data_IF_806331230954
#
_entry.id   IF_806331230954
#
_cell.length_a   1.000
_cell.length_b   1.000
_cell.length_c   1.000
_cell.angle_alpha   90.00
_cell.angle_beta   90.00
_cell.angle_gamma   90.00
#
_symmetry.space_group_name_H-M   'P 1'
#
loop_
_entity.id
_entity.type
_entity.pdbx_description
1 polymer ?
#
# COMPACT_ATOMS: atom_id res chain seq x y z
N UNK A 1 -11.81 12.39 -18.65
CA UNK A 1 -11.36 13.39 -17.68
C UNK A 1 -10.32 14.26 -18.26
N UNK A 2 -10.52 16.13 -17.68
CA UNK A 2 -9.60 17.38 -17.92
C UNK A 2 -8.57 17.05 -17.33
N UNK A 3 -7.27 17.44 -18.04
CA UNK A 3 -5.96 17.84 -17.28
C UNK A 3 -6.56 19.21 -16.09
N UNK A 4 -7.47 19.75 -15.80
CA UNK A 4 -8.43 20.53 -14.80
C UNK A 4 -8.94 19.88 -13.72
N UNK A 5 -9.32 19.10 -14.04
CA UNK A 5 -9.39 17.29 -13.24
C UNK A 5 -8.41 16.42 -12.26
N UNK A 6 -7.44 15.98 -13.21
CA UNK A 6 -5.86 15.26 -12.63
C UNK A 6 -4.66 15.94 -12.13
N UNK A 7 -4.87 17.59 -13.29
CA UNK A 7 -3.54 18.62 -13.03
C UNK A 7 -3.34 18.69 -11.70
N UNK A 8 -3.63 18.35 -10.75
CA UNK A 8 -2.97 18.80 -9.51
C UNK A 8 -1.59 18.61 -9.38
N UNK A 9 -0.29 19.02 -8.30
CA UNK A 9 0.91 19.07 -8.15
C UNK A 9 0.98 17.30 -6.63
N UNK A 10 0.11 16.72 -7.02
CA UNK A 10 -0.62 15.71 -5.86
C UNK A 10 -0.84 14.60 -6.76
N UNK A 11 0.30 12.89 -6.72
CA UNK A 11 -0.09 12.01 -7.05
C UNK A 11 -1.42 11.42 -6.50
N UNK A 12 -1.66 11.43 -5.03
CA UNK A 12 -2.71 10.97 -4.42
C UNK A 12 -3.87 11.90 -4.94
N UNK A 13 -4.60 11.41 -5.20
CA UNK A 13 -6.30 12.20 -5.12
C UNK A 13 -7.36 11.74 -3.82
N UNK A 14 -7.80 12.89 -3.08
CA UNK A 14 -8.19 12.80 -1.95
C UNK A 14 -7.52 13.17 -0.95
N UNK A 15 -8.65 13.93 -0.12
CA UNK A 15 -8.45 14.49 1.05
C UNK A 15 -6.84 15.25 2.21
N UNK A 16 -6.91 16.03 1.85
CA UNK A 16 -5.52 16.78 2.14
C UNK A 16 -4.33 16.47 1.96
N UNK A 17 -4.25 17.66 1.36
CA UNK A 17 -2.65 17.73 0.53
C UNK A 17 -1.33 18.21 1.87
N UNK A 18 -1.11 16.58 1.68
CA UNK A 18 0.29 16.44 2.51
C UNK A 18 1.14 17.29 2.52
N UNK A 19 1.49 17.94 3.44
CA UNK A 19 2.39 19.52 2.98
C UNK A 19 3.84 18.85 2.49
N UNK A 20 4.48 19.58 2.03
CA UNK A 20 5.77 19.58 1.19
C UNK A 20 6.75 18.36 2.12
N UNK A 21 6.96 17.39 2.27
CA UNK A 21 7.92 16.63 2.88
C UNK A 21 8.96 16.43 2.00
N UNK A 22 10.09 15.96 2.76
CA UNK A 22 11.65 15.82 2.59
C UNK A 22 11.93 14.10 2.69
N UNK A 23 10.78 13.56 3.00
CA UNK A 23 10.70 11.93 2.93
C UNK A 23 10.80 11.04 2.07
N UNK A 24 10.19 11.75 0.48
CA UNK A 24 10.31 10.61 -0.34
C UNK A 24 11.38 11.57 -1.40
N UNK A 25 11.98 12.85 -0.98
CA UNK A 25 13.58 12.80 -1.44
C UNK A 25 14.87 11.91 -0.69
N UNK A 26 14.22 11.65 0.79
CA UNK A 26 15.16 11.36 1.28
C UNK A 26 15.08 9.49 0.78
N UNK A 27 13.77 9.10 0.11
CA UNK A 27 13.85 8.00 -0.11
C UNK A 27 14.66 7.66 -1.47
N UNK A 28 14.35 8.49 -2.22
CA UNK A 28 14.50 8.94 -3.53
C UNK A 28 16.36 8.75 -3.52
N UNK A 29 16.83 9.72 -2.95
CA UNK A 29 18.59 9.48 -2.76
C UNK A 29 19.05 7.99 -2.44
N UNK A 30 18.24 7.84 -1.23
CA UNK A 30 18.92 6.40 -0.68
C UNK A 30 18.68 5.49 -1.90
N UNK A 31 17.69 4.92 -2.43
CA UNK A 31 16.95 3.67 -3.74
C UNK A 31 17.34 4.49 -5.10
N UNK A 32 18.65 5.69 -5.21
CA UNK A 32 19.25 5.76 -6.07
C UNK A 32 20.67 5.43 -5.83
N UNK A 33 21.32 5.77 -4.64
CA UNK A 33 22.35 5.19 -4.23
C UNK A 33 22.33 3.44 -4.25
N UNK A 34 21.41 2.51 -4.03
CA UNK A 34 21.59 1.53 -3.62
C UNK A 34 21.09 1.18 -4.55
N UNK A 35 20.62 1.28 -6.24
CA UNK A 35 20.50 1.22 -7.56
C UNK A 35 21.46 0.91 -8.38
N UNK A 36 22.67 1.62 -8.05
CA UNK A 36 24.29 1.67 -8.91
C UNK A 36 25.21 1.40 -8.10
N UNK A 37 24.92 0.43 -6.69
CA UNK A 37 25.81 0.62 -5.73
C UNK A 37 26.86 1.75 -5.58
N UNK A 38 27.67 1.86 -4.21
CA UNK A 38 28.61 2.79 -4.57
C UNK A 38 29.88 2.84 -5.38
N UNK A 39 30.08 1.70 -6.39
CA UNK A 39 31.12 2.47 -7.10
C UNK A 39 30.70 3.01 -8.31
N UNK A 40 29.22 2.54 -9.13
CA UNK A 40 28.82 3.42 -9.97
C UNK A 40 28.43 4.81 -9.29
N UNK A 41 27.94 5.25 -8.04
CA UNK A 41 27.32 6.16 -7.77
C UNK A 41 28.87 7.10 -7.89
N UNK A 42 30.16 6.51 -7.36
CA UNK A 42 31.46 7.58 -7.51
C UNK A 42 31.61 7.98 -8.94
N UNK A 43 31.21 6.53 -10.05
CA UNK A 43 31.73 6.75 -11.34
C UNK A 43 30.88 8.32 -11.73
N UNK A 44 29.84 8.43 -11.75
CA UNK A 44 28.43 8.98 -11.99
C UNK A 44 28.93 10.86 -11.51
N UNK A 45 29.08 10.43 -10.16
CA UNK A 45 29.92 11.77 -9.89
C UNK A 45 31.27 12.59 -10.51
N UNK A 46 32.06 11.29 -10.82
CA UNK A 46 33.10 11.56 -11.59
C UNK A 46 32.66 12.54 -12.93
N UNK A 47 31.76 11.73 -13.45
CA UNK A 47 30.86 12.05 -15.18
C UNK A 47 30.75 13.51 -14.82
N UNK A 48 29.81 13.69 -13.47
CA UNK A 48 29.10 15.16 -13.33
C UNK A 48 30.31 16.09 -13.53
N UNK A 49 31.28 15.70 -12.92
CA UNK A 49 32.09 17.01 -12.84
C UNK A 49 33.21 16.82 -13.70
N UNK A 50 33.32 15.97 -14.71
CA UNK A 50 33.86 15.81 -15.85
C UNK A 50 33.28 16.81 -17.20
N UNK A 51 31.66 16.53 -17.06
CA UNK A 51 30.80 17.15 -17.74
C UNK A 51 31.13 18.99 -17.48
N UNK A 52 31.20 19.22 -16.69
CA UNK A 52 31.56 20.67 -16.18
C UNK A 52 32.24 21.28 -17.30
N UNK A 53 33.50 20.68 -17.66
CA UNK A 53 34.08 21.90 -19.04
C UNK A 53 33.39 21.76 -19.87
N UNK A 54 32.08 21.30 -20.38
CA UNK A 54 30.73 21.51 -21.09
C UNK A 54 29.72 22.25 -20.88
N UNK A 55 29.71 23.41 -20.47
CA UNK A 55 28.46 23.93 -19.44
C UNK A 55 27.36 23.86 -19.91
N UNK A 56 27.22 23.72 -21.07
CA UNK A 56 25.72 23.64 -21.99
C UNK A 56 24.79 22.27 -21.59
N UNK A 57 26.27 21.17 -21.95
CA UNK A 57 25.60 19.74 -21.64
C UNK A 57 25.61 19.69 -20.31
N UNK A 58 26.51 20.00 -19.61
CA UNK A 58 26.31 20.27 -17.91
C UNK A 58 24.63 20.34 -17.53
N UNK A 59 24.65 21.83 -17.79
CA UNK A 59 23.33 22.44 -17.35
C UNK A 59 22.17 21.72 -18.03
N UNK A 60 22.35 21.16 -19.04
CA UNK A 60 20.98 20.57 -19.66
C UNK A 60 20.73 19.09 -19.30
N UNK A 61 21.88 18.61 -18.98
CA UNK A 61 21.66 17.11 -18.34
C UNK A 61 21.35 17.14 -16.66
N UNK A 62 21.87 17.99 -15.93
CA UNK A 62 21.27 18.89 -14.45
C UNK A 62 19.76 19.01 -14.13
N UNK A 63 19.62 20.38 -15.60
CA UNK A 63 18.22 20.66 -15.43
C UNK A 63 17.67 19.13 -15.79
N UNK A 64 17.43 18.09 -16.55
CA UNK A 64 16.69 17.22 -17.10
C UNK A 64 16.61 15.88 -16.21
N UNK A 65 18.11 16.05 -15.60
CA UNK A 65 17.69 14.77 -14.35
C UNK A 65 17.23 15.34 -13.01
N UNK A 66 17.12 16.96 -12.57
CA UNK A 66 16.54 17.81 -12.03
C UNK A 66 15.25 17.55 -11.53
N UNK A 67 14.17 18.04 -12.75
CA UNK A 67 13.07 17.89 -13.11
C UNK A 67 12.38 16.42 -13.82
N UNK A 68 12.81 15.57 -14.10
CA UNK A 68 12.37 14.02 -14.00
C UNK A 68 12.87 13.30 -13.15
N UNK A 69 13.68 13.66 -11.84
CA UNK A 69 13.66 12.68 -11.11
C UNK A 69 13.59 13.44 -9.51
N UNK A 70 14.69 14.25 -8.85
CA UNK A 70 14.26 14.81 -7.55
C UNK A 70 13.20 15.76 -7.47
N UNK A 71 12.51 17.20 -8.36
CA UNK A 71 12.04 17.75 -8.47
C UNK A 71 10.23 17.14 -8.47
N UNK A 72 10.22 15.84 -9.64
CA UNK A 72 8.95 15.29 -9.66
C UNK A 72 8.80 14.69 -8.33
N UNK A 73 9.61 13.50 -7.67
CA UNK A 73 9.82 13.25 -6.35
C UNK A 73 9.01 14.00 -5.40
N UNK A 74 9.52 14.96 -5.42
CA UNK A 74 9.12 16.43 -4.40
C UNK A 74 7.73 16.74 -4.45
N UNK A 75 7.50 16.99 -6.14
CA UNK A 75 6.24 17.42 -6.38
C UNK A 75 5.26 15.98 -6.13
N UNK A 76 5.50 14.86 -5.98
CA UNK A 76 4.16 13.80 -5.82
C UNK A 76 3.61 14.04 -4.60
N UNK A 77 4.17 15.11 -3.71
CA UNK A 77 3.36 15.21 -2.30
C UNK A 77 3.08 13.94 -1.26
N UNK A 78 3.73 12.77 -1.59
CA UNK A 78 3.17 11.59 -1.37
C UNK A 78 4.50 11.08 -0.44
N UNK A 79 4.25 10.77 0.97
CA UNK A 79 5.48 9.58 1.90
C UNK A 79 5.41 8.51 1.85
N UNK A 80 6.34 7.64 2.03
CA UNK A 80 6.64 5.83 1.49
C UNK A 80 6.40 5.49 2.98
N UNK A 81 5.38 5.73 3.16
CA UNK A 81 4.94 5.29 5.01
C UNK A 81 4.86 4.14 4.53
N UNK A 82 4.15 3.19 3.96
CA UNK A 82 3.50 1.83 3.75
C UNK A 82 4.33 1.55 2.00
N UNK A 83 4.67 0.48 2.78
CA UNK A 83 5.12 -0.56 1.10
C UNK A 83 4.21 -0.60 -0.02
N UNK A 84 3.19 -0.43 0.55
CA UNK A 84 2.79 -0.11 -0.90
C UNK A 84 2.19 1.36 -1.96
N UNK A 85 2.66 2.58 -1.10
CA UNK A 85 2.86 3.85 -1.30
C UNK A 85 4.00 3.76 -1.97
N UNK A 86 5.04 3.59 -1.11
CA UNK A 86 6.92 3.24 -1.38
C UNK A 86 6.81 2.58 -3.12
N UNK A 87 6.35 1.22 -3.03
CA UNK A 87 6.84 0.91 -4.59
C UNK A 87 5.93 1.06 -5.82
N UNK A 88 4.83 1.93 -5.33
CA UNK A 88 3.95 3.42 -6.31
C UNK A 88 4.74 4.19 -6.54
N UNK A 89 5.75 4.90 -5.89
CA UNK A 89 6.92 6.05 -5.98
C UNK A 89 7.98 5.43 -6.89
N UNK A 90 8.17 4.40 -6.24
CA UNK A 90 10.19 4.11 -6.82
C UNK A 90 9.91 3.61 -8.39
N UNK A 91 8.90 3.44 -9.00
CA UNK A 91 8.70 2.99 -9.91
C UNK A 91 8.96 4.06 -11.01
N UNK A 92 8.86 5.50 -10.90
CA UNK A 92 9.03 6.47 -11.27
C UNK A 92 10.72 6.95 -11.16
N UNK A 93 11.68 6.39 -10.49
CA UNK A 93 12.42 7.11 -10.23
C UNK A 93 13.67 6.14 -11.69
N UNK A 94 13.37 5.26 -12.31
CA UNK A 94 13.73 4.85 -13.30
C UNK A 94 13.89 5.63 -14.38
N UNK A 95 13.30 6.54 -14.99
CA UNK A 95 13.17 7.57 -15.81
C UNK A 95 14.16 8.67 -15.58
N UNK A 96 14.71 9.51 -14.48
CA UNK A 96 15.33 9.89 -13.86
C UNK A 96 17.03 8.70 -13.39
N UNK A 97 16.86 7.85 -13.46
CA UNK A 97 18.13 6.74 -13.31
C UNK A 97 18.87 6.59 -14.47
N UNK A 98 18.09 6.67 -15.61
CA UNK A 98 18.72 6.82 -17.10
C UNK A 98 20.20 8.29 -17.41
N UNK A 99 19.98 8.82 -16.70
CA UNK A 99 21.20 10.04 -16.54
C UNK A 99 22.75 9.05 -16.16
N UNK A 100 22.44 8.48 -15.11
CA UNK A 100 23.50 7.69 -14.59
C UNK A 100 24.51 7.22 -15.60
N UNK A 101 24.19 6.29 -16.10
CA UNK A 101 24.73 5.41 -17.60
C UNK A 101 25.14 6.46 -18.13
N UNK A 102 25.12 8.01 -18.55
CA UNK A 102 25.75 8.97 -19.33
C UNK A 102 26.40 9.36 -18.56
N UNK A 103 26.33 9.54 -17.38
CA UNK A 103 28.08 10.18 -16.18
C UNK A 103 28.48 9.37 -16.06
N UNK A 104 28.23 8.15 -16.00
CA UNK A 104 29.29 6.65 -15.76
C UNK A 104 30.29 6.43 -16.96
N UNK A 105 29.48 6.67 -18.30
CA UNK A 105 30.35 6.61 -19.52
C UNK A 105 31.36 7.64 -19.53
N UNK A 106 30.58 9.28 -19.12
CA UNK A 106 31.73 10.34 -19.58
C UNK A 106 32.61 9.56 -18.12
N UNK A 107 32.20 9.74 -17.06
CA UNK A 107 33.68 9.25 -16.60
C UNK A 107 34.94 8.23 -16.78
N UNK A 108 34.18 7.49 -17.84
CA UNK A 108 34.91 6.21 -17.85
C UNK A 108 35.64 6.55 -19.47
N UNK A 109 35.29 7.65 -20.19
CA UNK A 109 35.97 8.54 -21.28
C UNK A 109 36.91 9.31 -20.58
N UNK A 110 36.84 9.98 -19.47
CA UNK A 110 37.76 10.96 -19.01
C UNK A 110 39.07 9.80 -18.66
N UNK A 111 38.44 8.77 -17.75
CA UNK A 111 39.69 7.91 -17.58
C UNK A 111 40.37 7.23 -18.36
N UNK A 112 40.06 6.90 -19.82
CA UNK A 112 40.64 5.90 -20.58
C UNK A 112 41.65 7.04 -21.07
N UNK A 113 40.89 8.41 -21.66
CA UNK A 113 42.20 9.23 -22.16
C UNK A 113 43.06 10.08 -21.23
N UNK A 114 43.40 9.36 -19.98
CA UNK A 114 43.94 9.77 -19.21
C UNK A 114 45.65 9.32 -19.34
N UNK A 115 46.54 9.90 -19.21
CA UNK A 115 47.91 10.25 -19.29
C UNK A 115 48.19 8.94 -18.70
N UNK A 116 48.29 8.77 -17.43
CA UNK A 116 48.38 7.91 -16.47
C UNK A 116 48.06 6.59 -17.24
N UNK A 117 49.32 5.65 -17.59
CA UNK A 117 48.83 4.23 -17.85
C UNK A 117 48.20 3.29 -16.96
N UNK A 118 48.31 3.32 -15.48
CA UNK A 118 47.93 3.13 -14.34
C UNK A 118 46.22 3.10 -14.75
N UNK A 119 45.50 4.02 -14.42
CA UNK A 119 44.51 4.93 -14.68
C UNK A 119 44.02 4.05 -15.78
N UNK A 120 44.20 4.17 -16.95
CA UNK A 120 43.81 3.80 -17.72
C UNK A 120 43.90 2.04 -18.05
N UNK A 121 44.47 1.30 -17.39
CA UNK A 121 44.41 -0.29 -17.04
C UNK A 121 43.66 -0.35 -16.13
N UNK A 122 43.19 0.26 -14.98
CA UNK A 122 42.34 0.05 -13.78
C UNK A 122 40.41 0.34 -14.02
N UNK A 123 40.81 1.28 -15.75
CA UNK A 123 39.84 1.59 -15.91
C UNK A 123 38.67 0.07 -17.01
N UNK A 124 39.95 -0.40 -17.52
CA UNK A 124 39.67 -1.02 -18.17
C UNK A 124 39.21 -2.29 -17.40
N UNK A 125 39.35 -2.89 -16.10
CA UNK A 125 38.84 -3.31 -15.27
C UNK A 125 37.41 -3.27 -15.17
N UNK A 126 37.45 -1.66 -14.79
CA UNK A 126 36.36 -1.53 -14.44
C UNK A 126 34.51 -1.50 -15.27
N UNK A 127 35.44 -1.94 -16.41
CA UNK A 127 33.84 -1.95 -17.43
C UNK A 127 33.52 -3.06 -17.40
N UNK A 128 34.16 -4.26 -16.63
CA UNK A 128 33.48 -5.46 -15.79
C UNK A 128 32.09 -5.24 -14.85
N UNK A 129 32.63 -4.27 -14.31
CA UNK A 129 31.61 -4.05 -12.81
C UNK A 129 30.14 -4.24 -13.05
N UNK A 130 29.84 -3.78 -14.49
CA UNK A 130 28.45 -3.75 -14.54
C UNK A 130 27.80 -5.22 -14.33
N UNK A 131 29.24 -6.31 -15.59
CA UNK A 131 28.52 -7.49 -15.39
C UNK A 131 28.85 -8.12 -14.76
N UNK A 132 30.04 -7.96 -13.62
CA UNK A 132 29.47 -8.30 -12.26
C UNK A 132 28.30 -8.15 -11.48
N UNK A 133 28.20 -6.84 -11.24
CA UNK A 133 26.56 -6.30 -10.25
C UNK A 133 25.65 -7.18 -11.08
N UNK A 134 25.31 -7.01 -12.41
CA UNK A 134 24.77 -7.88 -13.14
C UNK A 134 24.18 -9.37 -12.65
N UNK A 135 25.42 -10.13 -12.77
CA UNK A 135 25.51 -11.54 -12.02
C UNK A 135 25.11 -11.36 -10.36
N UNK A 136 25.77 -10.81 -9.12
CA UNK A 136 25.13 -10.42 -8.15
C UNK A 136 24.28 -10.37 -7.94
N UNK A 137 23.25 -9.92 -8.63
CA UNK A 137 22.25 -9.32 -8.36
C UNK A 137 21.10 -9.90 -9.21
N UNK A 138 21.16 -10.71 -10.19
CA UNK A 138 20.27 -11.05 -10.79
C UNK A 138 19.12 -11.66 -10.56
N UNK A 139 19.84 -13.06 -9.73
CA UNK A 139 18.63 -13.38 -8.99
C UNK A 139 17.43 -12.99 -7.91
N UNK A 140 18.01 -11.64 -7.07
CA UNK A 140 17.39 -10.83 -6.46
C UNK A 140 16.03 -9.54 -7.13
N UNK A 141 16.38 -9.44 -8.58
CA UNK A 141 15.52 -8.75 -9.49
C UNK A 141 14.60 -9.51 -10.40
N UNK A 142 15.09 -11.11 -10.61
CA UNK A 142 14.99 -11.92 -11.88
C UNK A 142 13.12 -12.55 -10.94
N UNK A 143 11.80 -11.64 -11.52
CA UNK A 143 10.63 -11.71 -11.27
C UNK A 143 10.08 -12.85 -12.12
N UNK A 144 10.80 -13.87 -12.87
CA UNK A 144 10.36 -14.87 -13.79
C UNK A 144 9.59 -16.23 -12.98
N UNK A 145 8.93 -16.22 -11.62
CA UNK A 145 8.86 -17.15 -10.85
C UNK A 145 7.63 -16.26 -10.10
N UNK A 146 7.93 -14.87 -10.38
CA UNK A 146 6.91 -14.11 -9.39
C UNK A 146 5.39 -14.12 -9.63
N UNK A 147 4.53 -15.05 -9.33
CA UNK A 147 3.43 -15.53 -9.79
C UNK A 147 2.07 -14.79 -8.86
N UNK A 148 2.73 -14.36 -8.04
CA UNK A 148 1.98 -13.50 -6.43
C UNK A 148 0.65 -12.69 -6.69
N UNK A 149 0.61 -11.77 -8.21
CA UNK A 149 -0.40 -11.01 -8.56
C UNK A 149 -1.37 -12.12 -9.09
N UNK A 150 -0.81 -13.40 -10.15
CA UNK A 150 -2.04 -13.64 -10.75
C UNK A 150 -2.56 -15.29 -10.20
N UNK A 151 -2.02 -14.99 -9.05
CA UNK A 151 -2.61 -16.26 -8.21
C UNK A 151 -3.57 -15.46 -7.42
N UNK A 152 -3.07 -14.33 -7.15
CA UNK A 152 -4.18 -13.47 -6.18
C UNK A 152 -5.20 -13.36 -6.89
N UNK A 153 -5.45 -12.77 -8.09
CA UNK A 153 -6.34 -13.07 -9.36
C UNK A 153 -7.15 -14.47 -9.54
N UNK A 154 -6.39 -15.24 -9.36
CA UNK A 154 -6.73 -16.65 -9.06
C UNK A 154 -7.72 -16.80 -8.03
N UNK A 155 -6.95 -16.28 -6.75
CA UNK A 155 -7.88 -16.80 -5.64
C UNK A 155 -9.04 -15.69 -5.25
N UNK A 156 -8.75 -14.62 -6.00
CA UNK A 156 -9.90 -13.83 -6.18
C UNK A 156 -11.36 -14.52 -6.68
N UNK A 157 -11.53 -14.75 -7.79
CA UNK A 157 -12.14 -15.68 -8.69
C UNK A 157 -12.99 -16.60 -7.84
N UNK A 158 -11.81 -17.42 -7.42
CA UNK A 158 -12.35 -19.07 -6.69
C UNK A 158 -13.54 -19.03 -5.45
N UNK A 159 -13.59 -17.60 -4.84
CA UNK A 159 -14.74 -17.39 -3.77
C UNK A 159 -15.56 -16.60 -4.24
N UNK A 160 -16.12 -16.29 -5.81
CA UNK A 160 -17.04 -15.50 -6.94
C UNK A 160 -17.88 -16.68 -7.55
N UNK A 161 -19.33 -16.86 -6.88
CA UNK A 161 -20.07 -17.83 -7.97
C UNK A 161 -20.28 -17.17 -9.45
N UNK A 162 -20.70 -18.44 -10.37
CA UNK A 162 -20.89 -17.52 -11.78
C UNK A 162 -22.09 -16.20 -11.86
N UNK A 163 -21.70 -15.30 -12.96
CA UNK A 163 -22.38 -14.31 -13.17
C UNK A 163 -22.51 -13.53 -11.96
N UNK A 164 -21.36 -13.19 -10.96
CA UNK A 164 -21.27 -12.29 -9.97
C UNK A 164 -20.90 -10.74 -10.11
N UNK A 165 -21.30 -9.94 -9.55
CA UNK A 165 -20.51 -8.56 -9.73
C UNK A 165 -19.35 -8.65 -8.36
N UNK A 166 -18.11 -7.88 -9.46
CA UNK A 166 -17.01 -7.12 -8.45
C UNK A 166 -16.90 -5.71 -8.75
N UNK A 167 -16.69 -5.07 -7.73
CA UNK A 167 -16.49 -3.51 -7.58
C UNK A 167 -15.16 -3.76 -7.05
N UNK A 168 -14.40 -2.74 -7.91
CA UNK A 168 -12.83 -2.53 -7.76
C UNK A 168 -12.48 -0.91 -7.29
N UNK A 169 -11.81 -0.40 -6.69
CA UNK A 169 -11.49 1.14 -6.39
C UNK A 169 -10.45 1.37 -6.67
N UNK A 170 -9.22 0.91 -7.79
CA UNK A 170 -8.29 1.47 -8.72
C UNK A 170 -7.47 0.16 -9.54
N UNK A 171 -6.62 0.84 -9.69
CA UNK A 171 -5.77 0.10 -10.94
C UNK A 171 -5.33 -1.48 -10.28
N UNK A 172 -5.35 -1.65 -8.95
CA UNK A 172 -4.64 -2.95 -8.80
C UNK A 172 -5.98 -3.92 -8.88
N UNK A 173 -7.21 -4.44 -8.16
CA UNK A 173 -8.39 -5.50 -8.62
C UNK A 173 -8.79 -5.09 -9.89
N UNK A 174 -8.55 -3.84 -10.37
CA UNK A 174 -9.43 -3.80 -12.08
C UNK A 174 -8.28 -4.56 -12.74
N UNK A 175 -7.19 -4.06 -12.89
CA UNK A 175 -5.97 -4.55 -13.52
C UNK A 175 -5.90 -6.61 -13.38
N UNK A 176 -6.05 -6.64 -12.50
CA UNK A 176 -6.11 -8.17 -12.42
C UNK A 176 -7.27 -8.86 -12.36
N UNK A 177 -8.42 -7.92 -12.46
CA UNK A 177 -9.39 -8.78 -12.73
C UNK A 177 -9.28 -9.01 -14.40
N UNK A 178 -9.26 -7.66 -14.89
CA UNK A 178 -8.88 -7.37 -16.55
C UNK A 178 -7.94 -8.17 -17.34
N UNK A 179 -6.58 -8.85 -16.69
CA UNK A 179 -5.98 -9.47 -17.27
C UNK A 179 -6.62 -11.10 -17.55
N UNK A 180 -7.30 -11.24 -16.12
CA UNK A 180 -7.94 -12.78 -16.49
C UNK A 180 -8.82 -12.54 -17.26
N UNK A 181 -9.82 -11.53 -17.52
CA UNK A 181 -11.00 -11.92 -18.17
C UNK A 181 -10.78 -11.00 -19.68
N UNK A 182 -9.58 -10.20 -20.10
CA UNK A 182 -8.95 -9.81 -21.81
C UNK A 182 -8.11 -10.71 -21.82
N UNK A 183 -7.43 -10.43 -21.03
CA UNK A 183 -5.81 -11.56 -21.68
C UNK A 183 -5.62 -12.89 -21.51
N UNK A 184 -6.55 -13.46 -20.34
CA UNK A 184 -6.61 -15.09 -20.68
C UNK A 184 -7.59 -15.65 -20.89
N UNK A 185 -8.81 -14.89 -20.82
CA UNK A 185 -10.38 -15.46 -21.38
C UNK A 185 -10.95 -15.76 -20.54
N UNK A 186 -10.57 -15.48 -19.17
CA UNK A 186 -11.04 -16.16 -18.00
C UNK A 186 -11.86 -15.48 -16.98
N UNK A 187 -13.52 -15.89 -16.75
CA UNK A 187 -13.86 -15.54 -15.65
C UNK A 187 -14.68 -14.37 -16.42
N UNK A 188 -15.34 -14.42 -17.43
CA UNK A 188 -16.05 -13.40 -18.36
C UNK A 188 -17.56 -13.32 -18.16
N UNK A 189 -17.84 -13.89 -17.36
CA UNK A 189 -19.33 -14.32 -16.28
C UNK A 189 -18.93 -13.17 -15.30
N UNK A 190 -18.07 -12.59 -14.67
CA UNK A 190 -17.92 -11.92 -13.67
C UNK A 190 -18.15 -10.60 -14.47
N UNK A 191 -18.97 -9.75 -13.58
CA UNK A 191 -19.36 -8.37 -13.78
C UNK A 191 -18.08 -7.35 -13.22
N UNK A 192 -17.21 -6.84 -13.95
CA UNK A 192 -16.44 -5.71 -13.12
C UNK A 192 -16.80 -4.29 -13.69
N UNK A 193 -16.95 -4.07 -12.39
CA UNK A 193 -17.18 -2.15 -11.92
C UNK A 193 -16.26 -2.05 -11.39
N UNK A 194 -15.76 -0.07 -11.85
CA UNK A 194 -14.35 0.20 -10.99
C UNK A 194 -15.39 1.46 -10.20
N UNK A 195 -15.47 1.46 -9.36
CA UNK A 195 -16.52 2.52 -8.39
C UNK A 195 -15.83 3.65 -8.82
N UNK A 196 -14.60 3.92 -8.82
CA UNK A 196 -14.30 5.55 -8.71
C UNK A 196 -14.22 5.61 -10.21
N UNK A 197 -14.69 5.21 -11.00
CA UNK A 197 -14.85 5.57 -12.38
C UNK A 197 -16.34 5.52 -12.58
N UNK A 198 -17.43 4.92 -12.06
CA UNK A 198 -19.04 5.50 -12.02
C UNK A 198 -19.21 6.89 -12.45
N UNK A 199 -18.90 7.96 -11.63
CA UNK A 199 -19.20 9.14 -12.25
C UNK A 199 -19.20 9.43 -13.64
N UNK A 200 -18.24 8.67 -14.09
CA UNK A 200 -17.35 9.66 -15.63
C UNK A 200 -19.13 8.84 -16.69
N UNK A 201 -19.04 9.69 -18.11
CA UNK A 201 -19.73 9.59 -18.71
C UNK A 201 -19.47 8.30 -20.09
N UNK A 202 -18.20 8.49 -19.96
CA UNK A 202 -17.37 7.30 -21.26
C UNK A 202 -17.12 6.07 -20.55
N UNK A 203 -17.48 5.90 -19.23
CA UNK A 203 -17.42 4.65 -18.78
C UNK A 203 -18.28 4.06 -18.37
N UNK A 204 -19.86 4.34 -18.23
CA UNK A 204 -20.94 4.45 -18.34
C UNK A 204 -21.73 3.65 -19.60
N UNK A 205 -20.98 4.07 -20.21
CA UNK A 205 -21.16 3.91 -22.13
C UNK A 205 -20.80 2.66 -22.22
N UNK A 206 -19.64 2.65 -22.11
CA UNK A 206 -18.30 1.27 -21.90
C UNK A 206 -19.13 0.30 -20.88
N UNK A 207 -19.35 0.53 -19.86
CA UNK A 207 -20.14 -0.86 -18.86
C UNK A 207 -21.55 -1.32 -19.77
N UNK A 208 -22.60 -0.41 -20.45
CA UNK A 208 -23.65 -0.79 -20.92
C UNK A 208 -23.11 -1.29 -22.49
N UNK A 209 -22.44 -1.16 -23.05
CA UNK A 209 -21.87 -2.33 -24.08
C UNK A 209 -21.13 -2.97 -23.85
N UNK A 210 -20.47 -3.47 -22.86
CA UNK A 210 -19.52 -4.92 -22.38
C UNK A 210 -21.09 -5.43 -21.87
N UNK A 211 -22.11 -5.18 -20.84
CA UNK A 211 -22.80 -5.96 -20.12
C UNK A 211 -23.75 -5.48 -20.61
N UNK A 212 -24.77 -5.64 -22.01
CA UNK A 212 -26.37 -4.83 -22.09
C UNK A 212 -27.09 -5.78 -21.12
N UNK A 213 -26.98 -7.21 -21.03
CA UNK A 213 -28.22 -7.49 -19.64
C UNK A 213 -27.97 -6.77 -18.08
N UNK A 214 -26.94 -6.01 -18.00
CA UNK A 214 -26.73 -5.48 -16.65
C UNK A 214 -27.35 -4.31 -16.46
N UNK A 215 -28.32 -4.57 -15.56
CA UNK A 215 -29.18 -3.55 -14.91
C UNK A 215 -28.68 -2.56 -13.91
N UNK A 216 -27.90 -1.55 -14.19
CA UNK A 216 -27.24 -0.89 -12.49
C UNK A 216 -28.05 0.78 -12.70
N UNK A 217 -27.85 1.37 -11.64
CA UNK A 217 -28.44 2.89 -11.56
C UNK A 217 -27.31 3.64 -12.29
N UNK A 218 -27.01 3.70 -13.31
CA UNK A 218 -26.22 4.69 -14.32
C UNK A 218 -26.49 6.23 -13.85
N UNK A 219 -27.71 6.38 -13.58
CA UNK A 219 -27.92 8.04 -13.43
C UNK A 219 -27.43 8.79 -12.00
N UNK A 220 -27.86 7.63 -11.63
CA UNK A 220 -27.22 8.39 -9.73
C UNK A 220 -25.78 8.37 -9.44
N UNK A 221 -24.69 7.98 -10.68
CA UNK A 221 -23.40 8.35 -10.38
C UNK A 221 -23.25 9.07 -11.24
N UNK A 222 -23.05 10.46 -10.98
CA UNK A 222 -22.76 11.87 -11.06
C UNK A 222 -21.80 12.59 -10.58
N UNK A 223 -20.43 12.87 -11.44
CA UNK A 223 -19.49 13.50 -10.85
C UNK A 223 -19.60 14.36 -9.97
N UNK A 224 -18.64 14.50 -8.63
CA UNK A 224 -19.00 15.54 -7.44
C UNK A 224 -20.38 15.59 -6.82
N UNK A 225 -21.79 15.00 -7.51
CA UNK A 225 -23.21 15.34 -6.47
C UNK A 225 -23.09 13.99 -5.26
N UNK A 226 -22.22 13.09 -5.39
CA UNK A 226 -22.45 12.01 -3.42
C UNK A 226 -21.30 12.36 -3.30
N UNK A 227 -20.85 11.87 -2.18
CA UNK A 227 -19.76 11.23 -1.52
C UNK A 227 -20.06 9.71 -1.50
N UNK A 228 -18.44 9.53 -1.29
CA UNK A 228 -18.20 7.83 -1.88
C UNK A 228 -19.31 6.83 -0.76
N UNK A 229 -19.76 7.39 0.35
CA UNK A 229 -20.48 6.67 1.40
C UNK A 229 -21.84 6.43 0.46
N UNK A 230 -22.50 7.58 0.37
CA UNK A 230 -24.11 7.64 -0.36
C UNK A 230 -23.85 7.02 -1.69
N UNK A 231 -22.68 6.64 -2.71
CA UNK A 231 -22.22 6.44 -3.66
C UNK A 231 -22.17 4.43 -3.60
N UNK A 232 -21.82 4.09 -2.12
CA UNK A 232 -22.03 2.62 -1.93
C UNK A 232 -23.09 2.51 -1.42
N UNK A 233 -23.74 3.15 -0.75
CA UNK A 233 -25.12 3.13 -0.09
C UNK A 233 -26.13 2.54 -1.59
N UNK A 234 -26.18 3.35 -2.51
CA UNK A 234 -26.74 2.49 -3.32
C UNK A 234 -26.59 1.58 -3.91
N UNK A 235 -25.19 0.59 -4.30
CA UNK A 235 -24.88 -0.50 -4.45
C UNK A 235 -25.80 -1.54 -3.57
N UNK A 236 -25.50 -0.75 -1.90
CA UNK A 236 -26.07 -1.97 -1.18
C UNK A 236 -27.82 -1.88 -1.24
N UNK A 237 -28.44 -0.81 -1.70
CA UNK A 237 -29.68 -0.93 -1.77
C UNK A 237 -30.34 -1.47 -2.90
N UNK A 238 -29.80 -0.91 -4.35
CA UNK A 238 -30.49 -1.62 -5.62
C UNK A 238 -29.68 -2.55 -6.36
N UNK A 239 -28.45 -2.69 -5.69
CA UNK A 239 -27.41 -3.95 -6.92
C UNK A 239 -27.48 -5.20 -5.94
N UNK A 240 -26.87 -5.16 -4.44
CA UNK A 240 -26.78 -6.10 -3.91
C UNK A 240 -28.10 -7.29 -3.79
N UNK A 241 -29.41 -6.69 -3.54
CA UNK A 241 -30.51 -7.43 -3.85
C UNK A 241 -30.50 -8.48 -5.05
N UNK A 242 -30.01 -8.15 -6.22
CA UNK A 242 -30.27 -8.57 -7.62
C UNK A 242 -28.85 -9.06 -8.55
N UNK A 243 -27.66 -9.43 -7.60
CA UNK A 243 -26.71 -10.03 -8.05
C UNK A 243 -25.59 -10.71 -6.97
N UNK A 244 -24.97 -11.77 -7.19
CA UNK A 244 -24.07 -11.48 -5.81
C UNK A 244 -22.80 -10.68 -6.05
N UNK A 245 -22.78 -9.45 -5.01
CA UNK A 245 -21.96 -8.68 -5.34
C UNK A 245 -20.78 -8.53 -4.15
N UNK A 246 -19.60 -8.52 -4.83
CA UNK A 246 -18.03 -8.43 -4.42
C UNK A 246 -17.49 -7.31 -4.53
N UNK A 247 -16.58 -6.94 -3.46
CA UNK A 247 -15.78 -5.71 -3.17
C UNK A 247 -13.97 -6.16 -2.74
N UNK A 248 -13.12 -5.58 -2.88
CA UNK A 248 -11.78 -5.52 -2.72
C UNK A 248 -11.89 -4.70 -1.47
N UNK A 249 -11.21 -5.00 -0.33
CA UNK A 249 -11.44 -4.69 1.25
C UNK A 249 -10.78 -3.16 1.21
N UNK A 250 -11.82 -2.17 0.93
CA UNK A 250 -12.00 -1.05 0.78
C UNK A 250 -13.02 -0.52 1.98
N UNK A 251 -13.22 -0.95 3.14
CA UNK A 251 -14.44 -0.58 3.84
C UNK A 251 -14.60 0.66 4.03
N UNK A 252 -13.38 1.81 4.29
CA UNK A 252 -13.26 3.35 4.29
C UNK A 252 -14.95 4.09 3.47
N UNK A 253 -14.86 2.98 2.21
CA UNK A 253 -16.14 3.74 1.81
C UNK A 253 -17.60 2.95 1.58
N UNK A 254 -17.56 1.51 2.46
CA UNK A 254 -18.45 0.50 2.65
C UNK A 254 -18.49 0.72 4.37
N UNK A 255 -18.19 1.62 5.20
CA UNK A 255 -18.27 0.97 6.40
C UNK A 255 -19.08 0.34 7.04
N UNK A 256 -19.14 -0.80 7.58
CA UNK A 256 -19.88 -1.73 8.29
C UNK A 256 -20.60 -1.06 9.66
N UNK A 257 -19.87 0.53 10.55
CA UNK A 257 -19.92 0.85 11.58
C UNK A 257 -20.53 1.66 11.79
N UNK A 258 -20.89 2.75 10.33
CA UNK A 258 -21.54 3.87 10.48
C UNK A 258 -22.81 3.24 9.17
N UNK A 259 -22.81 2.78 7.96
CA UNK A 259 -23.73 2.11 7.28
C UNK A 259 -23.78 0.77 7.25
N UNK A 260 -25.48 0.82 7.61
CA UNK A 260 -26.35 -1.23 8.04
C UNK A 260 -26.86 -1.23 6.67
N UNK A 261 -26.44 -0.53 5.65
CA UNK A 261 -27.35 -0.70 4.27
C UNK A 261 -27.03 -2.12 3.72
N UNK A 262 -25.51 -2.40 4.08
CA UNK A 262 -25.66 -4.09 3.76
C UNK A 262 -24.70 -4.67 4.93
N UNK A 263 -24.83 -6.07 4.68
CA UNK A 263 -23.67 -6.75 5.83
C UNK A 263 -22.46 -7.03 5.13
N UNK A 264 -21.62 -7.57 5.64
CA UNK A 264 -20.17 -7.46 5.24
C UNK A 264 -19.59 -9.08 5.31
N UNK A 265 -18.85 -9.91 4.47
CA UNK A 265 -19.23 -11.05 4.85
C UNK A 265 -17.60 -11.71 3.85
N UNK A 266 -16.49 -11.47 4.83
CA UNK A 266 -15.15 -11.64 4.42
C UNK A 266 -15.08 -13.21 3.58
N UNK A 267 -14.72 -13.11 2.31
CA UNK A 267 -14.45 -14.45 1.54
C UNK A 267 -13.33 -14.49 0.87
N UNK A 268 -12.29 -14.84 1.23
CA UNK A 268 -11.22 -14.92 0.43
C UNK A 268 -10.29 -14.00 0.59
N UNK A 269 -9.83 -13.05 -0.57
CA UNK A 269 -9.14 -11.91 -0.67
C UNK A 269 -10.36 -10.91 -0.99
N UNK A 270 -11.34 -10.92 -1.11
CA UNK A 270 -12.99 -10.11 -1.25
C UNK A 270 -13.54 -9.96 -0.02
N UNK A 271 -14.14 -8.95 0.12
CA UNK A 271 -15.82 -8.80 0.91
C UNK A 271 -17.21 -8.84 -0.10
N UNK A 272 -17.87 -10.21 0.59
CA UNK A 272 -19.14 -10.44 -0.28
C UNK A 272 -19.88 -9.54 0.60
N UNK A 273 -20.95 -8.83 -0.32
CA UNK A 273 -21.61 -7.87 0.32
C UNK A 273 -22.84 -8.51 0.49
N UNK A 274 -24.22 -8.23 1.50
CA UNK A 274 -25.22 -8.73 1.24
C UNK A 274 -26.12 -8.05 1.81
N UNK A 275 -27.75 -8.32 2.16
CA UNK A 275 -28.66 -7.72 3.03
C UNK A 275 -28.43 -7.62 3.81
N UNK A 276 -28.88 -6.66 4.84
CA UNK A 276 -28.22 -6.23 6.11
C UNK A 276 -28.68 -7.27 7.42
N UNK A 277 -29.40 -8.05 7.00
CA UNK A 277 -30.45 -9.15 7.81
C UNK A 277 -29.26 -10.68 7.88
N UNK A 278 -28.20 -10.64 6.76
CA UNK A 278 -28.12 -11.92 6.65
C UNK A 278 -26.79 -11.61 7.33
N UNK A 279 -26.62 -12.79 8.58
CA UNK A 279 -25.54 -12.87 9.41
C UNK A 279 -24.69 -14.28 8.95
N UNK A 280 -23.28 -13.70 8.94
CA UNK A 280 -22.48 -15.06 8.78
C UNK A 280 -22.37 -16.05 9.84
N UNK A 281 -22.61 -17.19 9.65
CA UNK A 281 -22.43 -18.49 10.48
C UNK A 281 -21.35 -18.68 11.03
N UNK A 282 -21.14 -19.58 12.16
CA UNK A 282 -20.07 -20.30 12.68
C UNK A 282 -19.13 -21.28 11.23
N UNK A 283 -20.40 -22.17 10.75
CA UNK A 283 -19.80 -22.84 10.28
C UNK A 283 -19.45 -22.45 8.25
N UNK A 284 -19.70 -21.08 8.44
CA UNK A 284 -19.57 -20.73 6.71
C UNK A 284 -18.15 -19.67 7.23
N UNK A 285 -17.71 -19.18 8.49
CA UNK A 285 -16.19 -18.80 9.04
C UNK A 285 -15.20 -20.06 9.18
N UNK A 286 -15.63 -21.15 10.04
CA UNK A 286 -15.10 -22.40 9.82
C UNK A 286 -14.59 -23.00 8.71
N UNK A 287 -15.74 -23.05 7.59
CA UNK A 287 -15.36 -23.39 6.03
C UNK A 287 -13.99 -22.31 5.34
N UNK A 288 -14.68 -21.31 5.90
CA UNK A 288 -13.57 -19.90 4.94
C UNK A 288 -12.20 -20.29 5.69
N UNK A 289 -12.03 -20.25 6.97
CA UNK A 289 -10.72 -20.92 7.66
C UNK A 289 -9.84 -21.76 7.22
N UNK A 290 -10.75 -23.17 7.00
CA UNK A 290 -10.46 -24.31 6.83
C UNK A 290 -10.01 -24.52 5.36
N UNK A 291 -10.72 -24.28 4.29
CA UNK A 291 -11.02 -24.86 3.02
C UNK A 291 -9.88 -23.67 1.93
N UNK A 292 -9.88 -22.72 2.53
CA UNK A 292 -9.48 -21.34 2.21
C UNK A 292 -8.26 -20.75 2.40
N UNK A 293 -8.06 -20.72 3.58
CA UNK A 293 -7.13 -20.01 4.54
C UNK A 293 -6.19 -20.80 5.18
N UNK A 294 -6.01 -22.11 5.14
CA UNK A 294 -5.06 -22.93 5.40
C UNK A 294 -4.36 -23.66 4.33
N UNK A 295 -4.54 -23.34 3.30
CA UNK A 295 -3.96 -24.24 2.31
C UNK A 295 -3.02 -23.23 1.67
N UNK A 296 -3.32 -21.67 2.00
CA UNK A 296 -2.73 -21.08 1.53
C UNK A 296 -1.50 -20.52 1.92
N UNK A 297 -1.71 -20.53 3.47
CA UNK A 297 -1.09 -19.88 4.54
C UNK A 297 0.42 -20.07 4.84
N UNK A 298 0.85 -21.39 4.52
CA UNK A 298 2.01 -22.19 4.81
C UNK A 298 2.83 -21.57 3.57
N UNK A 299 1.78 -21.70 2.04
CA UNK A 299 3.07 -21.37 0.82
C UNK A 299 3.09 -19.62 1.56
N UNK A 300 2.41 -18.78 1.45
CA UNK A 300 2.31 -16.93 1.61
C UNK A 300 3.43 -16.43 2.75
N UNK A 301 3.22 -17.59 3.79
CA UNK A 301 4.80 -17.42 5.18
C UNK A 301 5.42 -17.73 3.89
N UNK A 302 6.30 -18.41 3.74
CA UNK A 302 7.72 -18.86 2.76
C UNK A 302 8.00 -17.53 1.81
N UNK A 303 6.87 -16.93 1.17
CA UNK A 303 7.12 -15.71 0.57
C UNK A 303 7.79 -14.48 0.71
N UNK A 304 8.90 -14.72 0.28
CA UNK A 304 10.04 -13.53 1.32
C UNK A 304 10.54 -12.74 -0.61
N UNK A 305 9.39 -12.11 -1.18
CA UNK A 305 9.70 -11.03 -2.15
C UNK A 305 10.61 -9.90 -1.72
N UNK A 306 11.62 -9.65 -2.75
CA UNK A 306 12.63 -8.60 -2.41
C UNK A 306 11.97 -7.17 -2.73
N UNK A 307 11.49 -6.76 -3.83
CA UNK A 307 10.46 -5.74 -4.34
C UNK A 307 9.66 -5.27 -3.29
N UNK A 308 8.94 -3.85 -3.63
CA UNK A 308 8.00 -3.51 -2.86
C UNK A 308 6.23 -3.76 -3.47
N UNK A 309 6.48 -3.90 -4.79
CA UNK A 309 4.98 -4.27 -4.78
C UNK A 309 4.54 -5.71 -4.97
N UNK A 310 5.45 -6.82 -4.54
CA UNK A 310 5.43 -7.73 -4.33
C UNK A 310 5.14 -8.23 -2.98
N UNK A 311 5.80 -7.51 -2.14
CA UNK A 311 5.73 -6.96 -0.82
C UNK A 311 3.82 -6.56 -0.32
N UNK A 312 3.44 -5.82 -0.96
CA UNK A 312 2.53 -4.97 -1.31
C UNK A 312 1.32 -6.22 -1.52
N UNK A 313 1.13 -7.40 -2.58
CA UNK A 313 0.29 -8.55 -2.71
C UNK A 313 0.36 -9.25 -1.13
N UNK A 314 1.42 -9.38 -0.80
CA UNK A 314 1.31 -10.29 0.79
C UNK A 314 0.67 -9.52 1.63
N UNK A 315 1.12 -7.68 1.78
CA UNK A 315 0.10 -7.19 2.81
C UNK A 315 -1.62 -7.10 2.42
N UNK A 316 -1.76 -7.75 0.89
CA UNK A 316 -3.57 -7.80 0.58
C UNK A 316 -4.19 -8.65 1.38
N UNK A 317 -3.26 -9.94 1.36
CA UNK A 317 -3.39 -11.36 1.62
C UNK A 317 -3.85 -11.45 3.24
N UNK A 318 -2.79 -10.09 3.98
CA UNK A 318 -3.13 -9.80 5.38
C UNK A 318 -3.85 -9.18 5.69
N UNK A 319 -4.89 -7.84 5.18
CA UNK A 319 -5.54 -7.29 5.35
C UNK A 319 -6.70 -8.22 5.20
N UNK A 320 -6.88 -8.93 4.29
CA UNK A 320 -8.38 -9.76 4.30
C UNK A 320 -8.19 -10.95 5.49
N UNK A 321 -7.13 -12.09 5.51
CA UNK A 321 -7.36 -12.46 7.17
C UNK A 321 -7.79 -11.27 8.01
N UNK A 322 -6.76 -10.29 8.21
CA UNK A 322 -7.48 -9.39 9.42
C UNK A 322 -8.61 -9.23 9.46
N UNK A 323 -9.43 -8.59 8.12
CA UNK A 323 -10.97 -8.68 8.21
C UNK A 323 -11.47 -9.99 8.69
N UNK A 324 -11.15 -10.72 8.39
CA UNK A 324 -11.46 -12.73 8.88
C UNK A 324 -11.59 -12.41 10.59
N UNK A 325 -10.40 -12.10 11.09
CA UNK A 325 -10.08 -11.78 12.03
C UNK A 325 -11.33 -11.41 13.08
N UNK A 326 -11.30 -10.36 13.04
CA UNK A 326 -12.44 -9.00 13.10
C UNK A 326 -13.86 -9.84 13.06
N UNK A 327 -13.99 -10.44 12.12
CA UNK A 327 -15.30 -11.93 12.36
C UNK A 327 -15.25 -12.42 13.15
N UNK A 328 -14.41 -13.62 13.08
CA UNK A 328 -13.87 -15.08 13.73
C UNK A 328 -14.19 -14.29 15.94
N UNK A 329 -13.40 -12.93 16.04
CA UNK A 329 -14.04 -12.37 17.10
C UNK A 329 -14.77 -11.75 17.45
N UNK A 330 -16.05 -11.36 16.69
CA UNK A 330 -17.09 -11.02 17.39
C UNK A 330 -18.10 -12.74 17.26
N UNK A 331 -17.89 -13.76 16.27
CA UNK A 331 -18.87 -14.44 16.49
C UNK A 331 -18.23 -16.03 17.47
N UNK A 332 -17.37 -16.19 17.07
CA UNK A 332 -16.23 -17.58 17.51
C UNK A 332 -15.57 -17.01 19.11
N UNK A 333 -14.92 -16.04 19.02
CA UNK A 333 -14.33 -15.19 20.35
C UNK A 333 -12.65 -14.73 19.84
N UNK A 334 -12.40 -14.25 21.05
CA UNK A 334 -11.15 -13.80 21.50
C UNK A 334 -9.98 -14.47 20.52
N UNK A 335 -10.38 -15.73 21.18
CA UNK A 335 -8.62 -17.00 20.68
C UNK A 335 -8.56 -16.96 19.29
N UNK A 336 -10.01 -16.89 18.43
CA UNK A 336 -9.99 -16.94 17.22
C UNK A 336 -9.17 -15.74 16.46
N UNK A 337 -10.11 -15.02 16.93
CA UNK A 337 -9.28 -13.58 16.46
C UNK A 337 -7.93 -13.27 16.14
N UNK A 338 -7.20 -13.84 18.17
CA UNK A 338 -5.68 -13.58 17.84
C UNK A 338 -5.27 -14.39 16.98
N UNK A 339 -5.40 -15.93 16.73
CA UNK A 339 -5.14 -16.86 16.16
C UNK A 339 -4.87 -15.79 14.45
N UNK A 340 -6.06 -15.36 14.24
CA UNK A 340 -5.79 -15.17 12.69
C UNK A 340 -5.41 -13.69 12.41
N UNK A 341 -5.42 -12.87 13.55
CA UNK A 341 -4.06 -11.83 13.71
C UNK A 341 -2.83 -12.14 13.18
N UNK A 342 -2.10 -12.77 14.49
CA UNK A 342 -1.19 -13.51 14.37
C UNK A 342 -0.76 -13.98 13.17
N UNK A 343 -1.63 -14.56 12.53
CA UNK A 343 -1.08 -15.36 10.87
C UNK A 343 -1.25 -14.44 9.66
N UNK A 344 -2.09 -13.42 9.98
CA UNK A 344 -1.82 -11.90 9.72
C UNK A 344 -0.73 -11.26 9.48
N UNK A 345 -0.32 -11.08 10.20
CA UNK A 345 1.05 -10.23 10.64
C UNK A 345 2.25 -11.10 9.91
N UNK A 346 2.35 -12.47 10.24
CA UNK A 346 3.07 -13.32 9.91
C UNK A 346 2.96 -13.75 7.57
N UNK A 347 1.95 -13.38 6.91
CA UNK A 347 1.80 -13.35 6.07
C UNK A 347 3.06 -12.07 5.73
N UNK A 348 2.20 -10.57 6.61
CA UNK A 348 3.30 -9.56 6.07
C UNK A 348 3.17 -8.49 7.41
N UNK A 349 4.22 -8.94 7.57
CA UNK A 349 4.73 -7.56 8.90
C UNK A 349 5.01 -6.18 8.64
N UNK A 350 4.14 -5.65 7.27
CA UNK A 350 3.90 -4.37 6.88
C UNK A 350 2.23 -4.58 7.47
N UNK A 351 1.41 -5.39 7.94
CA UNK A 351 0.14 -5.12 8.95
C UNK A 351 -0.11 -4.73 10.12
N UNK A 352 0.11 -3.34 10.08
CA UNK A 352 0.11 -2.36 11.00
C UNK A 352 -1.44 -2.21 11.66
N UNK A 353 -2.26 -2.86 11.15
CA UNK A 353 -3.55 -3.28 11.94
C UNK A 353 -3.84 -4.57 12.32
N UNK A 354 -3.43 -5.70 11.92
CA UNK A 354 -2.93 -6.97 12.14
C UNK A 354 -2.33 -6.59 14.11
N UNK A 355 -1.18 -6.11 14.33
CA UNK A 355 -0.43 -5.72 15.10
C UNK A 355 -0.91 -4.81 16.07
N UNK A 356 -1.84 -3.99 15.48
CA UNK A 356 -2.51 -3.44 16.52
C UNK A 356 -3.75 -4.07 17.48
N UNK A 357 -4.53 -4.51 16.46
CA UNK A 357 -5.96 -5.33 16.97
C UNK A 357 -5.12 -6.86 17.82
N UNK A 358 -4.07 -6.94 17.57
CA UNK A 358 -3.40 -8.25 18.61
C UNK A 358 -3.07 -7.79 20.02
N UNK A 359 -2.29 -6.44 19.79
CA UNK A 359 -2.19 -5.79 20.74
C UNK A 359 -3.41 -5.66 21.96
N UNK A 360 -4.56 -4.89 21.42
CA UNK A 360 -5.82 -4.77 21.70
C UNK A 360 -6.13 -6.17 23.11
N UNK A 361 -6.16 -7.37 21.59
CA UNK A 361 -6.55 -8.36 22.65
C UNK A 361 -5.78 -8.80 23.61
N UNK A 362 -3.93 -8.46 23.74
CA UNK A 362 -3.75 -8.19 24.66
C UNK A 362 -3.46 -7.25 25.87
N UNK A 363 -4.32 -6.32 25.65
CA UNK A 363 -4.58 -5.41 26.24
C UNK A 363 -5.74 -5.68 27.17
N UNK A 364 -6.76 -6.55 26.57
CA UNK A 364 -8.02 -6.83 27.03
C UNK A 364 -7.51 -8.68 28.24
N UNK A 365 -6.55 -9.10 27.71
CA UNK A 365 -6.14 -9.97 29.18
C UNK A 365 -5.33 -9.14 30.05
N UNK A 366 -5.27 -7.67 30.11
CA UNK A 366 -4.07 -7.22 31.15
C UNK A 366 -2.75 -7.94 30.50
N UNK A 367 -2.22 -8.19 29.36
CA UNK A 367 -1.09 -8.37 29.53
C UNK A 367 0.06 -7.31 28.70
N UNK A 368 0.05 -6.14 29.40
CA UNK A 368 0.39 -5.21 28.82
C UNK A 368 2.15 -5.45 28.24
N UNK A 369 2.85 -6.08 28.57
CA UNK A 369 4.20 -6.45 28.37
C UNK A 369 3.68 -6.52 26.59
N UNK A 370 3.04 -8.28 26.21
CA UNK A 370 2.89 -8.13 24.72
C UNK A 370 2.05 -7.44 23.93
N UNK A 371 1.26 -6.62 24.90
CA UNK A 371 0.44 -4.91 24.14
C UNK A 371 1.35 -4.18 23.39
N UNK A 372 2.55 -3.60 24.96
CA UNK A 372 3.35 -2.87 24.47
C UNK A 372 4.59 -3.48 22.81
N UNK A 373 4.61 -5.06 23.06
CA UNK A 373 5.37 -4.98 22.06
C UNK A 373 4.82 -5.22 20.92
N UNK A 374 3.34 -5.14 20.73
CA UNK A 374 2.95 -5.40 19.27
C UNK A 374 2.68 -3.98 18.97
N UNK A 375 2.34 -3.37 19.68
CA UNK A 375 2.25 -1.79 19.74
C UNK A 375 3.24 -1.11 19.05
N UNK A 376 4.05 -1.42 19.27
CA UNK A 376 5.20 -1.29 18.95
C UNK A 376 5.67 -1.48 17.33
N UNK A 377 5.42 -2.91 16.98
CA UNK A 377 5.30 -3.11 15.88
C UNK A 377 4.10 -2.95 14.86
N UNK A 378 3.09 -2.41 15.58
CA UNK A 378 2.14 -1.74 14.32
C UNK A 378 2.52 -0.34 14.26
N UNK A 379 3.46 0.46 15.07
CA UNK A 379 3.69 1.77 14.40
C UNK A 379 5.22 1.58 13.62
N UNK A 380 5.91 0.41 13.62
CA UNK A 380 6.84 0.06 13.08
C UNK A 380 6.25 -0.34 11.26
N UNK A 381 5.32 -0.79 11.54
CA UNK A 381 4.84 -1.06 9.73
C UNK A 381 4.00 -0.53 9.59
N UNK A 382 3.43 0.79 10.22
CA UNK A 382 2.52 1.99 9.36
C UNK A 382 2.62 2.87 10.60
N UNK A 383 3.05 3.54 10.45
CA UNK A 383 3.65 5.16 11.56
C UNK A 383 2.91 6.26 11.46
N UNK A 384 1.71 6.06 10.46
CA UNK A 384 0.48 6.68 10.19
C UNK A 384 -0.66 6.19 10.94
N UNK A 385 -0.59 5.03 11.41
CA UNK A 385 -1.65 4.61 12.27
C UNK A 385 -2.04 5.19 13.86
N UNK A 386 -3.21 5.84 13.96
CA UNK A 386 -3.10 6.59 15.54
C UNK A 386 -3.06 6.09 16.49
N UNK A 387 -4.05 4.91 16.56
CA UNK A 387 -4.55 4.34 17.57
C UNK A 387 -3.15 3.76 18.56
N UNK A 388 -2.11 3.03 17.81
CA UNK A 388 -1.41 2.45 18.49
C UNK A 388 -0.49 3.28 19.38
N UNK A 389 -0.53 5.00 18.88
CA UNK A 389 0.80 5.53 19.17
C UNK A 389 -0.24 5.81 21.14
N UNK A 390 -1.44 6.10 20.61
CA UNK A 390 -2.69 6.45 22.08
C UNK A 390 -2.60 5.12 23.16
N UNK A 391 -2.44 4.02 22.74
CA UNK A 391 -1.95 2.67 23.59
C UNK A 391 -0.78 2.76 23.75
N UNK A 392 0.21 3.16 23.44
CA UNK A 392 1.78 2.99 23.48
C UNK A 392 2.06 4.52 24.92
N UNK A 393 1.32 5.32 24.45
CA UNK A 393 1.39 6.54 25.56
C UNK A 393 0.77 6.08 26.80
N UNK A 394 -0.58 5.17 26.98
CA UNK A 394 -1.01 4.70 28.14
C UNK A 394 0.12 3.86 28.98
N UNK A 395 0.18 2.73 28.32
CA UNK A 395 1.64 2.10 28.94
C UNK A 395 2.83 2.46 28.81
N UNK A 396 3.42 3.47 28.41
CA UNK A 396 4.33 3.80 29.12
C UNK A 396 4.23 4.59 30.47
N UNK A 397 3.13 5.43 30.62
CA UNK A 397 2.92 5.28 32.04
C UNK A 397 3.06 4.24 32.58
N UNK A 398 2.02 3.25 32.33
CA UNK A 398 1.80 2.31 33.73
C UNK A 398 2.54 1.63 33.47
N UNK A 399 3.55 1.01 32.77
CA UNK A 399 4.55 0.09 32.89
C UNK A 399 6.10 0.51 32.74
N UNK A 400 6.35 1.64 32.07
CA UNK A 400 7.61 2.36 32.21
C UNK A 400 8.12 3.48 32.91
N UNK A 401 6.98 3.88 33.62
CA UNK A 401 6.84 5.34 34.12
C UNK A 401 7.40 6.38 33.29
N UNK A 402 7.40 6.43 31.94
CA UNK A 402 7.98 7.65 31.47
C UNK A 402 7.28 8.43 30.71
N UNK A 403 6.91 9.46 31.85
CA UNK A 403 5.95 10.51 31.15
C UNK A 403 5.86 11.08 29.87
N UNK A 404 7.88 11.36 29.92
CA UNK A 404 8.00 11.78 28.66
C UNK A 404 8.02 11.03 27.34
N UNK A 405 8.19 9.69 27.08
CA UNK A 405 7.83 8.83 26.41
C UNK A 405 6.39 9.04 26.04
N UNK A 406 5.61 9.08 27.03
CA UNK A 406 4.08 9.12 27.35
C UNK A 406 3.60 10.06 26.44
N UNK A 407 3.79 11.57 26.42
CA UNK A 407 4.02 13.13 26.21
C UNK A 407 4.37 12.66 24.69
N UNK A 408 5.39 12.03 24.26
CA UNK A 408 5.92 12.05 22.66
C UNK A 408 4.47 11.29 21.86
N UNK A 409 4.45 9.92 22.51
CA UNK A 409 3.40 9.12 21.84
C UNK A 409 1.93 9.89 21.46
N UNK A 410 1.37 11.28 22.76
CA UNK A 410 0.16 11.62 22.99
C UNK A 410 0.15 12.17 21.55
N UNK A 411 1.70 13.27 21.88
CA UNK A 411 1.18 14.48 20.67
C UNK A 411 1.80 13.69 19.40
N UNK A 412 2.16 12.69 19.13
CA UNK A 412 2.20 11.71 17.66
C UNK A 412 0.20 11.47 17.51
N UNK A 413 0.12 11.05 18.27
CA UNK A 413 -1.45 10.63 17.79
C UNK A 413 -2.19 12.00 17.76
N UNK A 414 -2.06 12.84 18.42
CA UNK A 414 -2.72 14.10 18.51
C UNK A 414 -2.73 14.60 16.85
N UNK A 415 -1.63 14.53 16.58
CA UNK A 415 -1.19 15.23 15.38
C UNK A 415 -2.03 14.16 13.95
N UNK A 416 -2.24 12.90 14.05
CA UNK A 416 -2.83 11.82 13.33
C UNK A 416 -4.23 11.85 13.43
N UNK A 417 -5.17 11.97 14.74
CA UNK A 417 -6.20 11.63 14.89
C UNK A 417 -6.92 12.45 14.09
N UNK A 418 -8.31 12.20 13.72
CA UNK A 418 -8.95 13.26 12.94
C UNK A 418 -10.20 13.80 13.89
N UNK A 419 -10.19 13.02 14.73
CA UNK A 419 -11.50 13.72 15.80
C UNK A 419 -10.95 14.75 16.73
N UNK A 420 -11.48 16.10 16.76
CA UNK A 420 -11.70 17.34 17.03
C UNK A 420 -11.45 16.78 18.97
N UNK A 421 -12.56 15.84 19.25
CA UNK A 421 -12.91 15.32 20.89
C UNK A 421 -11.99 14.58 21.20
N UNK A 422 -11.33 13.92 20.95
CA UNK A 422 -10.16 12.68 21.29
C UNK A 422 -8.64 13.88 20.99
N UNK A 423 -8.58 14.47 20.10
CA UNK A 423 -7.51 15.41 20.50
C UNK A 423 -7.73 16.30 21.67
N UNK A 424 -8.54 17.35 21.87
CA UNK A 424 -8.87 17.82 23.07
C UNK A 424 -8.62 17.18 24.39
N UNK A 425 -8.71 15.44 24.26
CA UNK A 425 -8.80 14.34 25.71
C UNK A 425 -7.31 14.31 25.76
N UNK A 426 -6.71 13.63 24.39
CA UNK A 426 -5.30 14.08 24.43
C UNK A 426 -4.43 15.11 25.13
N UNK A 427 -4.65 16.32 24.35
CA UNK A 427 -4.13 17.67 24.95
C UNK A 427 -3.97 17.84 26.45
N UNK A 428 -5.20 17.66 27.10
CA UNK A 428 -5.54 17.66 28.71
C UNK A 428 -4.55 16.40 29.23
N UNK A 429 -4.45 15.23 28.72
CA UNK A 429 -3.32 14.13 29.22
C UNK A 429 -1.86 15.07 29.37
N UNK A 430 -1.79 15.67 28.08
CA UNK A 430 -0.60 16.19 27.67
C UNK A 430 0.07 17.53 28.81
N UNK A 431 -1.23 17.91 29.24
CA UNK A 431 -1.34 19.29 30.34
C UNK A 431 -0.81 18.63 31.72
N UNK A 432 -1.27 17.82 32.21
CA UNK A 432 -1.24 17.41 33.39
C UNK A 432 -0.14 16.11 33.55
N UNK A 433 0.82 15.49 32.39
CA UNK A 433 2.03 14.73 32.89
C UNK A 433 2.81 16.00 32.13
N UNK A 434 3.07 16.74 31.94
CA UNK A 434 3.87 18.20 31.91
C UNK A 434 4.02 18.84 33.33
N UNK A 435 3.30 18.65 33.77
CA UNK A 435 3.18 19.32 35.74
C UNK A 435 3.68 18.16 36.48
N UNK A 436 4.25 17.09 36.24
CA UNK A 436 4.84 16.14 36.85
C UNK A 436 5.98 15.48 35.82
N UNK A 437 6.56 15.70 35.37
CA UNK A 437 7.63 15.32 35.04
C UNK A 437 8.54 14.48 35.26
N UNK A 438 7.83 12.68 36.00
CA UNK A 438 8.56 11.85 36.30
C UNK A 438 9.09 11.03 34.97
#
# INVERSE_FOLDING_TARGET
>A
MLRREYGTLSLSAGVGVNPFTISPLIFYLISSFWQFAAVGAILALLGIIALYQNKKAFIFLLLAYLFIGPVFVFLTKTSPDNVGIAGGIERFFLASHVFFPIWIAISFQMLITNKLKLLKYATYLLLFVPILLLILNFEKVNQSKNFLYEEMGQKMFEVMPENSLLVTFGDKGTMIARYFQAGLGQRRDVILVNFHWLPTPWYKENLKRQYPNFSFPYDKYQHMKLSSIEAAKIICLEVVPNIPTFIEDRTNFFNPLTDKSCSYHPQGPLIRLDLPDKKTTNDELEAQDHDYWQPLQQKLKEENPKDLRSKRVLLEYSNAKTSLGILLGTIVGNQAALNAYLEAYEISNYNGTAAHLTAEIYLSKNDFQQAWEWEQKAIGAEPKLAEPYNNLGVLAIRLKQDNKAAISYFRKYSSLAISSNEKQRVLKIITELEKSPK
#
